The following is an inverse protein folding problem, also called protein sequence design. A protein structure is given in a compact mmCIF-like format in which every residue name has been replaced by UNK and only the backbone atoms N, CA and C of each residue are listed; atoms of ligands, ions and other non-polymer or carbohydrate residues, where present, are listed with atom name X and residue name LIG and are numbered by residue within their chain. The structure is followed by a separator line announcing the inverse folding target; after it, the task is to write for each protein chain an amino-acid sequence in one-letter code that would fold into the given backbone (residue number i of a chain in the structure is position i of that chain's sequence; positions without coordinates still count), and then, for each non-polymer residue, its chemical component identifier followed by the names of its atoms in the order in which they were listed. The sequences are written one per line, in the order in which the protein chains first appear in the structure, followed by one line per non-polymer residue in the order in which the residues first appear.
data_IF_193546021490
#
_entry.id   IF_193546021490
#
_cell.length_a   1.000
_cell.length_b   1.000
_cell.length_c   1.000
_cell.angle_alpha   90.00
_cell.angle_beta   90.00
_cell.angle_gamma   90.00
#
_symmetry.space_group_name_H-M   'P 1'
#
loop_
_entity.id
_entity.type
_entity.pdbx_description
1 polymer ?
#
# COMPACT_ATOMS: atom_id res chain seq x y z
N UNK A 1 6.31 6.60 8.73
CA UNK A 1 4.51 6.68 8.47
C UNK A 1 3.63 6.45 9.47
N UNK A 2 2.37 7.12 9.46
CA UNK A 2 1.30 6.53 10.48
C UNK A 2 1.11 5.00 9.87
N UNK A 3 1.19 4.19 8.64
CA UNK A 3 0.93 2.63 8.54
C UNK A 3 2.06 1.80 9.29
N UNK A 4 3.42 2.04 9.59
CA UNK A 4 4.36 1.82 9.78
C UNK A 4 4.71 2.19 11.28
N UNK A 5 3.91 3.03 11.69
CA UNK A 5 4.19 2.97 13.26
C UNK A 5 2.92 2.32 14.37
N UNK A 6 1.71 2.51 13.45
CA UNK A 6 0.76 1.35 14.07
C UNK A 6 0.87 -0.35 13.68
N UNK A 7 1.44 0.06 12.26
CA UNK A 7 1.63 -2.08 11.92
C UNK A 7 2.94 -2.53 11.78
N UNK A 8 3.84 -1.24 12.45
CA UNK A 8 5.06 -1.94 11.74
C UNK A 8 5.53 -2.74 10.48
N UNK A 9 4.59 -2.70 9.77
CA UNK A 9 4.58 -2.99 8.06
C UNK A 9 5.57 -1.52 7.43
N UNK A 10 6.61 -1.98 6.58
CA UNK A 10 6.65 -0.82 5.67
C UNK A 10 6.16 -1.14 3.85
N UNK A 11 6.09 -0.30 3.21
CA UNK A 11 6.01 -0.55 2.06
C UNK A 11 6.82 -1.55 0.85
N UNK A 12 7.39 -2.59 0.34
CA UNK A 12 8.10 -3.34 -0.02
C UNK A 12 8.29 -3.16 -1.64
N UNK A 13 6.94 -3.38 -2.01
CA UNK A 13 6.87 -3.03 -3.71
C UNK A 13 5.73 -2.28 -3.84
N UNK A 14 5.33 -1.60 -5.09
CA UNK A 14 4.45 -0.98 -6.20
C UNK A 14 4.92 -2.06 -7.45
N UNK A 15 4.30 -3.02 -7.85
CA UNK A 15 4.33 -3.86 -8.91
C UNK A 15 4.13 -2.48 -10.43
N UNK A 16 4.80 -2.98 -11.26
CA UNK A 16 4.78 -1.69 -12.43
C UNK A 16 3.46 -2.65 -13.52
N UNK A 17 3.55 -3.66 -13.68
CA UNK A 17 2.44 -4.26 -14.54
C UNK A 17 1.51 -4.71 -13.76
N UNK A 18 0.26 -4.06 -12.98
CA UNK A 18 -1.05 -4.31 -12.59
C UNK A 18 -1.82 -4.28 -13.26
N UNK A 19 -3.05 -5.62 -12.90
CA UNK A 19 -4.19 -4.86 -13.81
C UNK A 19 -4.75 -4.02 -13.50
N UNK A 20 -5.19 -3.30 -14.19
CA UNK A 20 -5.36 -1.75 -13.52
C UNK A 20 -6.94 -1.54 -12.84
N UNK A 21 -6.89 -0.69 -12.40
CA UNK A 21 -8.28 -0.13 -11.73
C UNK A 21 -7.76 1.14 -10.40
N UNK A 22 -9.04 1.59 -10.17
CA UNK A 22 -9.24 2.49 -9.50
C UNK A 22 -9.52 1.83 -7.84
N UNK A 23 -9.04 1.76 -6.66
CA UNK A 23 -9.33 1.19 -5.32
C UNK A 23 -9.42 2.77 -4.41
N UNK A 24 -9.74 2.15 -3.49
CA UNK A 24 -9.32 3.63 -2.64
C UNK A 24 -7.90 2.95 -1.32
N UNK A 25 -7.80 3.78 -0.75
CA UNK A 25 -6.20 3.31 -0.13
C UNK A 25 -6.59 3.05 1.58
N UNK A 26 -6.76 2.21 1.60
CA UNK A 26 -6.91 1.26 3.01
C UNK A 26 -6.78 2.51 4.31
N UNK A 27 -5.94 3.07 4.02
CA UNK A 27 -5.22 3.91 5.37
C UNK A 27 -6.15 5.55 5.41
N UNK A 28 -5.99 5.87 4.36
CA UNK A 28 -6.60 7.17 4.11
C UNK A 28 -7.75 7.61 3.27
N UNK A 29 -8.78 6.34 2.35
CA UNK A 29 -9.96 6.07 1.98
C UNK A 29 -9.94 6.95 0.26
N UNK A 30 -8.85 7.91 0.13
CA UNK A 30 -8.53 8.68 -1.10
C UNK A 30 -8.45 7.73 -2.46
N UNK A 31 -8.75 7.98 -3.53
CA UNK A 31 -8.98 7.21 -4.87
C UNK A 31 -6.98 6.48 -4.90
N UNK A 32 -6.93 5.50 -5.52
CA UNK A 32 -5.68 4.94 -5.56
C UNK A 32 -5.72 4.50 -6.98
N UNK A 33 -4.75 4.38 -7.91
CA UNK A 33 -4.59 3.72 -9.24
C UNK A 33 -3.57 2.28 -9.43
N UNK A 34 -2.77 2.75 -7.93
CA UNK A 34 -1.50 1.21 -7.93
C UNK A 34 -2.06 0.42 -6.61
N UNK A 35 -1.65 -0.74 -6.34
CA UNK A 35 -1.70 -1.55 -5.68
C UNK A 35 -0.24 -1.57 -4.82
N UNK A 36 0.35 -0.97 -3.37
CA UNK A 36 1.43 -1.33 -2.77
C UNK A 36 1.26 -2.29 -2.25
N UNK A 37 2.47 -3.42 -2.30
CA UNK A 37 2.34 -4.80 -0.94
C UNK A 37 3.39 -4.15 0.39
N UNK A 38 2.72 -4.21 1.14
CA UNK A 38 2.94 -3.52 2.50
C UNK A 38 3.76 -5.18 3.52
N UNK A 39 4.64 -5.03 4.11
CA UNK A 39 5.12 -6.23 5.17
C UNK A 39 5.95 -5.69 5.81
N UNK A 40 5.61 -7.09 7.17
CA UNK A 40 6.62 -6.75 8.36
C UNK A 40 8.02 -7.34 8.18
N UNK A 41 9.36 -6.20 7.88
CA UNK A 41 10.76 -6.77 7.86
C UNK A 41 10.54 -7.71 9.47
N UNK A 42 11.54 -8.49 9.14
CA UNK A 42 12.18 -9.35 10.46
C UNK A 42 12.95 -8.81 11.70
#
# INVERSE_FOLDING_TARGET
TQIKEETKATTRNIPLEQPGGSGRCIHCGKPATERAIFAKAY
#
